data_IF_103936427179
#
_entry.id   IF_103936427179
#
_cell.length_a   1.000
_cell.length_b   1.000
_cell.length_c   1.000
_cell.angle_alpha   90.00
_cell.angle_beta   90.00
_cell.angle_gamma   90.00
#
_symmetry.space_group_name_H-M   'P 1'
#
loop_
_entity.id
_entity.type
_entity.pdbx_description
1 polymer ?
#
# COMPACT_ATOMS: atom_id res chain seq x y z
N UNK A 1 -12.58 -5.07 1.87
CA UNK A 1 -12.15 -5.88 0.62
C UNK A 1 -11.96 -7.73 0.36
N UNK A 2 -12.47 -8.57 0.36
CA UNK A 2 -11.76 -9.79 0.63
C UNK A 2 -11.63 -9.98 -0.69
N UNK A 3 -10.35 -10.71 -1.45
CA UNK A 3 -9.65 -11.00 -2.38
C UNK A 3 -10.16 -12.70 -2.37
N UNK A 4 -11.26 -13.26 -3.72
CA UNK A 4 -11.63 -14.75 -3.82
C UNK A 4 -11.06 -15.49 -5.00
N UNK A 5 -11.14 -16.81 -5.03
CA UNK A 5 -10.54 -17.13 -6.43
C UNK A 5 -11.31 -16.55 -7.65
N UNK A 6 -12.38 -16.34 -7.96
CA UNK A 6 -12.95 -15.60 -8.87
C UNK A 6 -12.21 -14.60 -9.20
N UNK A 7 -11.75 -13.48 -8.24
CA UNK A 7 -10.61 -12.43 -8.51
C UNK A 7 -9.48 -12.78 -9.57
N UNK A 8 -9.68 -12.07 -10.50
CA UNK A 8 -8.73 -12.43 -12.18
C UNK A 8 -7.83 -11.49 -12.23
N UNK A 9 -6.89 -11.43 -12.93
CA UNK A 9 -5.98 -10.43 -13.28
C UNK A 9 -5.09 -10.84 -14.39
N UNK A 10 -4.84 -9.92 -15.67
CA UNK A 10 -4.40 -9.98 -17.13
C UNK A 10 -2.93 -10.21 -16.43
N UNK A 11 -2.15 -11.19 -17.45
CA UNK A 11 -1.00 -11.04 -17.75
C UNK A 11 -0.36 -9.91 -17.66
N UNK A 12 -0.36 -9.14 -18.08
CA UNK A 12 -0.06 -7.45 -18.36
C UNK A 12 -0.12 -6.81 -17.11
N UNK A 13 -0.34 -7.34 -15.76
CA UNK A 13 -0.33 -6.79 -14.77
C UNK A 13 1.33 -7.56 -13.96
N UNK A 14 2.14 -8.56 -14.12
CA UNK A 14 3.26 -9.19 -13.83
C UNK A 14 4.15 -8.94 -14.95
N UNK A 15 5.52 -8.57 -14.62
CA UNK A 15 6.80 -8.43 -15.30
C UNK A 15 6.80 -9.74 -16.22
N UNK A 16 7.27 -9.65 -17.18
CA UNK A 16 7.67 -10.43 -17.99
C UNK A 16 8.49 -11.70 -17.84
N UNK A 17 9.15 -11.20 -16.41
CA UNK A 17 10.28 -12.12 -15.96
C UNK A 17 9.70 -13.50 -14.88
N UNK A 18 8.38 -12.76 -14.43
CA UNK A 18 7.57 -13.48 -13.51
C UNK A 18 6.79 -14.68 -14.43
N UNK A 19 6.87 -14.89 -15.62
CA UNK A 19 6.29 -15.68 -16.62
C UNK A 19 7.13 -16.87 -16.94
N UNK A 20 6.72 -17.81 -17.04
CA UNK A 20 7.66 -19.21 -17.44
C UNK A 20 6.63 -20.08 -18.69
N UNK A 21 7.06 -19.64 -18.95
CA UNK A 21 6.66 -20.85 -20.39
C UNK A 21 7.13 -22.07 -20.90
N UNK A 22 6.08 -23.11 -20.79
CA UNK A 22 6.93 -24.73 -21.02
C UNK A 22 6.63 -24.38 -22.96
N UNK A 23 7.23 -25.64 -23.21
CA UNK A 23 7.59 -26.18 -24.34
C UNK A 23 6.39 -26.44 -24.91
N UNK A 24 5.20 -26.30 -24.28
CA UNK A 24 3.76 -26.81 -24.66
C UNK A 24 2.43 -25.45 -24.71
N UNK A 25 3.94 -24.44 -24.54
CA UNK A 25 3.14 -22.81 -24.91
C UNK A 25 2.19 -22.87 -23.94
N UNK A 26 1.98 -23.34 -22.62
CA UNK A 26 1.34 -23.26 -21.54
C UNK A 26 2.05 -22.20 -20.83
N UNK A 27 2.04 -20.93 -20.68
CA UNK A 27 2.35 -20.16 -19.65
C UNK A 27 1.92 -20.11 -18.11
N UNK A 28 2.61 -19.92 -16.76
CA UNK A 28 2.41 -20.23 -15.82
C UNK A 28 3.32 -18.82 -14.87
N UNK A 29 2.83 -18.48 -14.16
CA UNK A 29 3.47 -17.73 -12.87
C UNK A 29 4.49 -18.67 -11.91
N UNK A 30 5.73 -17.64 -11.95
CA UNK A 30 6.48 -18.23 -10.75
C UNK A 30 5.65 -17.99 -9.32
N UNK A 31 5.92 -18.75 -8.19
CA UNK A 31 5.76 -19.09 -6.87
C UNK A 31 6.16 -17.86 -6.49
N UNK A 32 5.29 -17.23 -5.71
CA UNK A 32 5.51 -15.80 -5.20
C UNK A 32 5.32 -15.03 -6.00
N UNK A 33 5.04 -14.71 -7.37
CA UNK A 33 4.95 -13.99 -8.11
C UNK A 33 3.65 -13.06 -7.83
N UNK A 34 4.16 -11.64 -7.78
CA UNK A 34 2.85 -10.78 -7.20
C UNK A 34 2.56 -9.65 -8.43
N UNK A 35 1.40 -9.13 -8.92
CA UNK A 35 1.35 -8.13 -9.82
C UNK A 35 1.81 -7.18 -9.01
N UNK A 36 2.32 -6.33 -10.49
CA UNK A 36 3.24 -5.43 -9.57
C UNK A 36 3.28 -3.98 -10.65
N UNK A 37 2.80 -4.71 -11.91
CA UNK A 37 2.51 -3.32 -13.08
C UNK A 37 1.14 -2.83 -12.77
N UNK A 38 0.64 -1.75 -12.99
CA UNK A 38 -0.50 -0.90 -12.32
C UNK A 38 -0.08 0.30 -12.93
N UNK A 39 -1.12 0.86 -13.60
CA UNK A 39 -1.09 2.18 -14.04
C UNK A 39 -1.00 3.08 -12.89
N UNK A 40 -1.44 2.92 -11.81
CA UNK A 40 -1.12 3.36 -10.67
C UNK A 40 0.34 3.22 -9.78
N UNK A 41 0.59 2.18 -9.97
CA UNK A 41 1.98 1.76 -9.44
C UNK A 41 2.98 2.35 -9.81
N UNK A 42 3.38 3.22 -11.45
CA UNK A 42 4.31 3.76 -12.02
C UNK A 42 4.94 4.36 -11.09
N UNK A 43 6.01 4.44 -10.43
CA UNK A 43 7.51 5.09 -9.83
C UNK A 43 7.27 6.31 -11.36
N UNK A 44 6.88 7.08 -10.92
CA UNK A 44 6.61 8.46 -11.78
C UNK A 44 7.62 7.75 -12.03
N UNK A 45 7.72 8.26 -14.00
CA UNK A 45 8.91 8.53 -14.88
C UNK A 45 9.21 9.63 -14.43
N UNK A 46 10.79 9.88 -14.28
CA UNK A 46 11.48 11.20 -13.67
C UNK A 46 10.77 12.46 -14.30
N UNK A 47 10.41 13.35 -13.66
CA UNK A 47 9.14 14.39 -14.30
C UNK A 47 10.24 15.06 -15.00
N UNK A 48 9.72 14.49 -15.95
CA UNK A 48 10.15 15.94 -17.28
C UNK A 48 10.25 16.68 -17.04
N UNK A 49 10.71 17.72 -16.99
CA UNK A 49 10.54 19.45 -16.38
C UNK A 49 9.38 19.81 -17.45
N UNK A 50 8.61 19.86 -17.33
CA UNK A 50 7.70 20.31 -18.36
C UNK A 50 8.45 21.91 -18.29
N UNK A 51 9.18 22.65 -18.97
CA UNK A 51 9.32 23.97 -19.08
C UNK A 51 8.18 24.40 -19.42
N UNK A 52 7.02 25.25 -18.26
CA UNK A 52 6.03 25.62 -19.16
C UNK A 52 6.13 27.08 -19.72
N UNK A 53 6.05 27.06 -20.99
CA UNK A 53 5.84 27.77 -21.94
C UNK A 53 4.63 28.62 -22.00
N UNK A 54 4.21 29.40 -21.41
CA UNK A 54 3.44 30.61 -21.21
C UNK A 54 2.46 30.30 -22.75
N UNK A 55 1.44 29.80 -22.96
CA UNK A 55 0.65 30.35 -23.71
C UNK A 55 -0.43 30.34 -23.40
N UNK A 56 -1.01 31.40 -22.74
CA UNK A 56 -2.06 31.64 -22.86
C UNK A 56 -3.52 31.41 -23.67
N UNK A 57 -4.47 31.02 -23.71
CA UNK A 57 -6.22 30.73 -23.54
C UNK A 57 -6.66 29.75 -23.19
N UNK A 58 -8.10 30.08 -22.36
CA UNK A 58 -8.11 29.58 -21.11
C UNK A 58 -9.49 29.26 -22.50
N UNK A 59 -10.35 28.08 -22.11
CA UNK A 59 -11.74 28.10 -23.13
C UNK A 59 -12.65 28.63 -22.27
N UNK A 60 -13.66 29.08 -23.07
CA UNK A 60 -14.61 29.66 -22.30
C UNK A 60 -15.36 28.97 -20.80
N UNK A 61 -16.38 29.61 -19.54
CA UNK A 61 -16.32 28.76 -18.90
C UNK A 61 -17.57 27.90 -19.15
N UNK A 62 -17.47 26.79 -19.14
CA UNK A 62 -18.98 25.95 -19.70
C UNK A 62 -19.51 26.18 -18.35
N UNK A 63 -21.23 26.44 -18.24
CA UNK A 63 -22.34 26.97 -17.20
C UNK A 63 -22.87 25.83 -16.36
N UNK A 64 -22.27 24.67 -16.65
CA UNK A 64 -23.04 23.54 -16.11
C UNK A 64 -21.52 22.53 -14.92
N UNK A 65 -20.69 23.29 -14.84
CA UNK A 65 -19.37 22.64 -14.13
C UNK A 65 -19.30 23.29 -12.73
N UNK A 66 -20.17 22.59 -11.93
CA UNK A 66 -19.99 23.20 -10.19
C UNK A 66 -18.37 22.45 -9.77
N UNK A 67 -17.90 24.31 -10.10
CA UNK A 67 -16.16 23.64 -9.60
C UNK A 67 -16.25 23.28 -8.19
N UNK A 68 -15.16 21.72 -8.41
CA UNK A 68 -14.93 21.02 -7.09
C UNK A 68 -14.86 22.40 -6.27
N UNK A 69 -14.88 21.99 -5.12
CA UNK A 69 -14.82 22.91 -3.63
C UNK A 69 -13.71 22.63 -3.74
N UNK A 70 -13.22 24.43 -3.32
CA UNK A 70 -11.17 24.05 -3.56
C UNK A 70 -10.80 23.69 -2.28
N UNK A 71 -9.83 22.64 -2.62
CA UNK A 71 -9.38 22.18 -1.60
C UNK A 71 -9.02 22.87 0.16
N UNK A 72 -9.21 22.29 0.87
CA UNK A 72 -9.27 23.82 2.24
C UNK A 72 -7.67 23.69 2.19
N UNK A 73 -7.40 25.44 2.71
CA UNK A 73 -6.25 26.01 2.71
C UNK A 73 -4.83 24.46 3.88
N UNK A 74 -3.85 24.98 3.17
CA UNK A 74 -2.90 23.70 3.83
C UNK A 74 -3.08 24.04 5.76
N UNK A 75 -3.28 25.40 6.10
CA UNK A 75 -3.35 25.78 7.64
C UNK A 75 -5.05 25.01 8.07
N UNK A 76 -6.03 25.15 7.09
CA UNK A 76 -7.49 24.52 7.67
C UNK A 76 -6.99 23.10 7.90
N UNK A 77 -6.26 22.15 6.86
CA UNK A 77 -5.89 20.53 7.09
C UNK A 77 -4.96 20.65 8.22
N UNK A 78 -4.05 20.94 8.70
CA UNK A 78 -3.37 21.59 9.48
C UNK A 78 -4.26 21.13 10.64
N UNK A 79 -4.96 22.25 11.37
CA UNK A 79 -5.71 22.40 11.87
C UNK A 79 -7.03 21.56 12.61
N UNK A 80 -7.57 20.60 11.21
CA UNK A 80 -8.57 19.73 11.51
C UNK A 80 -7.61 18.11 11.49
N UNK A 81 -6.38 18.36 11.59
CA UNK A 81 -5.52 17.07 11.38
C UNK A 81 -5.12 17.51 13.27
N UNK A 82 -4.36 18.35 13.71
CA UNK A 82 -4.34 18.65 15.52
C UNK A 82 -5.77 18.32 16.03
N UNK A 83 -6.70 19.04 15.49
CA UNK A 83 -7.94 18.34 16.44
C UNK A 83 -8.06 16.81 16.67
N UNK A 84 -7.97 16.41 15.34
CA UNK A 84 -7.86 14.43 15.34
C UNK A 84 -6.79 13.96 16.15
N UNK A 85 -5.91 14.18 16.18
CA UNK A 85 -4.33 13.47 16.63
C UNK A 85 -4.15 13.97 17.36
N UNK A 86 -4.11 14.84 18.36
CA UNK A 86 -4.70 15.72 19.85
C UNK A 86 -2.88 16.16 20.16
N UNK A 87 -1.73 16.26 19.33
CA UNK A 87 -0.78 16.73 19.18
C UNK A 87 -0.90 18.62 18.95
N UNK A 88 0.08 19.32 19.99
CA UNK A 88 0.22 21.02 19.61
C UNK A 88 0.49 21.11 18.59
N UNK A 89 1.87 20.51 17.94
CA UNK A 89 2.82 20.54 16.94
C UNK A 89 3.18 19.09 16.81
N UNK A 90 4.48 19.32 15.20
CA UNK A 90 4.78 18.04 14.51
C UNK A 90 6.03 17.62 15.62
N UNK A 91 6.78 18.84 16.09
CA UNK A 91 8.13 18.13 17.19
C UNK A 91 7.13 17.37 17.90
N UNK A 92 6.45 17.56 18.99
CA UNK A 92 5.64 17.13 19.80
C UNK A 92 4.97 15.27 19.77
N UNK A 93 4.73 15.45 17.89
CA UNK A 93 3.85 13.89 17.57
C UNK A 93 5.19 13.08 17.68
N UNK A 94 6.35 13.71 16.68
CA UNK A 94 7.58 12.94 16.75
C UNK A 94 8.20 12.48 17.71
N UNK A 95 8.32 13.58 18.68
CA UNK A 95 9.47 13.22 19.97
C UNK A 95 8.09 11.59 20.43
N UNK A 96 6.65 12.05 20.77
CA UNK A 96 5.88 10.59 20.89
C UNK A 96 6.41 9.45 19.93
N UNK A 97 6.61 9.86 18.71
CA UNK A 97 6.65 8.75 17.89
C UNK A 97 7.86 7.77 17.94
N UNK A 98 8.82 8.44 18.20
CA UNK A 98 10.20 8.11 18.53
C UNK A 98 10.14 7.52 20.01
N UNK A 99 9.62 7.63 20.92
CA UNK A 99 9.78 6.99 22.20
C UNK A 99 8.78 5.88 21.96
N UNK A 100 7.52 5.58 21.43
CA UNK A 100 7.15 4.29 21.13
C UNK A 100 7.68 3.33 20.13
N UNK A 101 9.00 3.65 19.46
CA UNK A 101 9.58 2.72 18.61
C UNK A 101 10.00 1.63 18.80
N UNK A 102 10.51 1.89 20.05
CA UNK A 102 10.89 0.70 20.80
C UNK A 102 10.03 -0.55 21.44
N UNK A 103 8.66 0.54 22.55
CA UNK A 103 7.72 -0.80 22.18
C UNK A 103 7.47 -1.65 21.27
N UNK A 104 7.12 -0.64 20.13
CA UNK A 104 6.14 -1.23 19.10
C UNK A 104 6.78 -2.22 18.81
N UNK A 105 8.50 -2.59 18.45
CA UNK A 105 9.34 -3.58 17.65
C UNK A 105 9.38 -4.45 18.57
N UNK A 106 9.56 -4.52 20.41
CA UNK A 106 8.78 -5.74 21.24
C UNK A 106 7.65 -6.19 20.94
N UNK A 107 6.70 -5.38 20.80
CA UNK A 107 5.09 -6.01 20.65
C UNK A 107 5.22 -6.82 19.75
N UNK A 108 5.92 -6.65 18.54
CA UNK A 108 5.85 -7.63 17.21
C UNK A 108 6.32 -8.67 17.59
N UNK A 109 7.55 -8.59 18.00
CA UNK A 109 8.62 -9.94 18.62
C UNK A 109 7.98 -10.50 19.76
N UNK A 110 6.84 -10.28 20.97
CA UNK A 110 6.14 -10.83 21.43
C UNK A 110 4.79 -11.60 20.51
N UNK A 111 4.20 -10.43 20.10
CA UNK A 111 3.62 -11.51 19.10
C UNK A 111 3.86 -12.72 17.88
N UNK A 112 4.59 -12.32 17.57
CA UNK A 112 5.42 -13.43 16.79
C UNK A 112 5.70 -15.10 17.75
N UNK A 113 6.35 -14.22 19.20
CA UNK A 113 6.49 -15.56 20.28
C UNK A 113 5.08 -16.52 20.40
N UNK A 114 4.05 -15.54 20.61
CA UNK A 114 2.60 -15.79 20.66
C UNK A 114 2.51 -16.83 19.74
N UNK A 115 2.21 -16.71 18.43
CA UNK A 115 2.04 -17.46 17.64
C UNK A 115 2.69 -18.66 17.25
N UNK A 116 3.94 -18.60 17.35
CA UNK A 116 4.35 -20.17 17.42
C UNK A 116 4.73 -21.09 18.64
N UNK A 117 3.68 -20.49 19.90
CA UNK A 117 3.32 -21.59 20.86
C UNK A 117 2.37 -22.32 20.61
N UNK A 118 1.28 -21.18 19.61
CA UNK A 118 0.01 -22.40 19.11
C UNK A 118 0.15 -23.22 18.25
N UNK A 119 1.18 -23.07 17.24
CA UNK A 119 1.42 -23.61 16.25
C UNK A 119 2.68 -25.17 16.64
N UNK A 120 3.07 -25.04 17.81
CA UNK A 120 4.12 -25.88 18.57
C UNK A 120 3.32 -26.88 19.15
N UNK A 121 1.64 -26.91 19.47
CA UNK A 121 0.99 -27.59 20.45
C UNK A 121 0.25 -28.94 19.72
N UNK A 122 0.11 -28.46 18.10
CA UNK A 122 -0.60 -28.96 17.39
C UNK A 122 0.48 -29.93 16.46
N UNK A 123 1.47 -30.05 16.17
CA UNK A 123 2.60 -30.77 15.75
C UNK A 123 2.85 -32.11 16.85
N UNK A 124 2.62 -32.08 17.86
CA UNK A 124 2.88 -32.94 18.98
C UNK A 124 1.75 -33.90 19.16
N UNK A 125 0.45 -33.26 19.12
CA UNK A 125 -0.58 -34.26 18.93
C UNK A 125 -0.92 -35.12 17.56
N UNK A 126 -0.33 -34.84 16.31
CA UNK A 126 -0.22 -35.68 15.34
C UNK A 126 0.54 -36.82 15.60
N UNK A 127 1.62 -36.83 16.16
CA UNK A 127 2.68 -37.57 16.37
C UNK A 127 2.64 -38.50 17.17
N UNK A 128 1.65 -38.72 18.41
CA UNK A 128 1.54 -39.47 19.20
C UNK A 128 0.18 -40.44 19.55
N UNK A 129 -0.59 -40.16 17.99
CA UNK A 129 -1.49 -41.72 18.10
C UNK A 129 -1.12 -42.21 17.16
N UNK A 130 -0.42 -42.77 16.59
CA UNK A 130 -0.06 -44.01 16.07
C UNK A 130 0.30 -45.02 17.17
N UNK A 131 -0.48 -45.92 17.89
CA UNK A 131 -0.62 -47.01 18.51
C UNK A 131 -1.41 -47.74 18.37
#
# INVERSE_FOLDING_TARGET
MQINTYTKVCSEHFLPDCLVKSKTGITKLKQGAVPTVFAWSSVRPERRSVVRTASEETPPPHPDHEYAALPPSLQDQFEEARKTIGFPDYDTFKAVFMALQPTAENMVGWSQAQRLKHTSGELLDVYLSKE
#
